data_IF_369307818754
#
_entry.id   IF_369307818754
#
_cell.length_a   1.000
_cell.length_b   1.000
_cell.length_c   1.000
_cell.angle_alpha   90.00
_cell.angle_beta   90.00
_cell.angle_gamma   90.00
#
_symmetry.space_group_name_H-M   'P 1'
#
loop_
_entity.id
_entity.type
_entity.pdbx_description
1 polymer ?
#
# COMPACT_ATOMS: atom_id res chain seq x y z
N UNK A 1 21.04 -34.17 7.07
CA UNK A 1 19.82 -34.84 6.29
C UNK A 1 18.59 -33.72 6.11
N UNK A 2 19.06 -33.24 4.52
CA UNK A 2 17.99 -32.10 4.00
C UNK A 2 16.89 -33.07 3.53
N UNK A 3 15.31 -32.79 4.44
CA UNK A 3 14.26 -33.33 3.90
C UNK A 3 14.01 -32.52 2.68
N UNK A 4 13.71 -33.10 1.17
CA UNK A 4 13.37 -32.58 0.28
C UNK A 4 11.97 -32.21 0.39
N UNK A 5 11.20 -31.02 0.37
CA UNK A 5 10.06 -31.22 0.14
C UNK A 5 9.39 -31.51 -1.05
N UNK A 6 8.51 -31.98 -1.07
CA UNK A 6 7.95 -32.62 -2.51
C UNK A 6 6.54 -32.08 -2.68
N UNK A 7 6.50 -31.15 -3.25
CA UNK A 7 5.50 -31.26 -3.67
C UNK A 7 4.24 -31.55 -4.59
N UNK A 8 2.96 -31.61 -4.30
CA UNK A 8 1.88 -32.39 -5.20
C UNK A 8 1.59 -31.88 -6.92
N UNK A 9 1.13 -32.68 -7.06
CA UNK A 9 0.65 -32.25 -8.43
C UNK A 9 -0.20 -31.08 -8.36
N UNK A 10 -1.21 -30.92 -7.58
CA UNK A 10 -2.32 -29.77 -6.99
C UNK A 10 -1.65 -28.58 -6.55
N UNK A 11 0.20 -28.30 -6.17
CA UNK A 11 0.91 -27.28 -5.82
C UNK A 11 1.15 -26.74 -7.13
N UNK A 12 1.59 -27.81 -7.98
CA UNK A 12 2.10 -27.03 -9.35
C UNK A 12 0.90 -26.25 -10.00
N UNK A 13 -0.54 -26.86 -9.95
CA UNK A 13 -1.12 -25.97 -10.66
C UNK A 13 -1.61 -24.64 -9.82
N UNK A 14 -1.31 -24.79 -8.80
CA UNK A 14 -1.84 -23.44 -7.49
C UNK A 14 -0.07 -22.74 -8.38
N UNK A 15 0.84 -22.85 -7.98
CA UNK A 15 1.88 -21.83 -8.59
C UNK A 15 2.19 -22.23 -9.65
N UNK A 16 0.96 -22.38 -11.08
CA UNK A 16 1.26 -22.52 -12.10
C UNK A 16 1.25 -21.32 -12.87
N UNK A 17 -0.07 -20.27 -12.27
CA UNK A 17 -0.84 -19.27 -12.18
C UNK A 17 0.43 -18.22 -12.01
N UNK A 18 0.78 -17.20 -13.04
CA UNK A 18 1.82 -15.88 -13.03
C UNK A 18 0.88 -14.79 -13.24
N UNK A 19 1.35 -13.83 -13.17
CA UNK A 19 0.78 -12.40 -13.21
C UNK A 19 2.14 -11.36 -13.48
N UNK A 20 1.65 -10.94 -14.90
CA UNK A 20 3.29 -9.72 -15.59
C UNK A 20 2.78 -8.73 -14.35
N UNK A 21 4.35 -8.33 -13.79
CA UNK A 21 4.42 -6.74 -14.09
C UNK A 21 4.50 -6.12 -14.38
N UNK A 22 4.19 -6.22 -16.20
CA UNK A 22 4.02 -5.18 -16.71
C UNK A 22 5.57 -4.78 -17.79
N UNK A 23 6.39 -5.21 -17.29
CA UNK A 23 7.99 -5.13 -17.47
C UNK A 23 8.63 -6.06 -18.13
N UNK A 24 8.56 -6.11 -19.44
CA UNK A 24 8.82 -7.30 -20.35
C UNK A 24 10.10 -8.01 -19.94
N UNK A 25 11.06 -6.89 -19.74
CA UNK A 25 12.77 -7.76 -19.19
C UNK A 25 12.05 -8.30 -18.13
N UNK A 26 11.66 -7.66 -16.91
CA UNK A 26 11.53 -8.52 -15.61
C UNK A 26 10.58 -9.94 -15.54
N UNK A 27 9.35 -9.57 -16.43
CA UNK A 27 8.41 -11.17 -16.70
C UNK A 27 9.19 -12.08 -16.97
N UNK A 28 10.28 -11.96 -18.08
CA UNK A 28 11.26 -13.11 -18.91
C UNK A 28 11.94 -13.27 -17.99
N UNK A 29 12.72 -12.67 -17.00
CA UNK A 29 13.52 -13.40 -15.96
C UNK A 29 12.60 -13.98 -14.77
N UNK A 30 11.25 -13.61 -14.50
CA UNK A 30 10.37 -14.31 -13.81
C UNK A 30 9.30 -15.31 -13.85
N UNK A 31 9.45 -15.86 -15.64
CA UNK A 31 9.31 -16.95 -16.23
C UNK A 31 7.91 -16.53 -16.31
N UNK A 32 7.60 -15.18 -16.51
CA UNK A 32 6.07 -15.00 -17.23
C UNK A 32 5.60 -13.82 -15.77
N UNK A 33 6.23 -13.81 -15.08
CA UNK A 33 5.95 -12.50 -13.85
C UNK A 33 5.81 -13.28 -12.24
N UNK A 34 5.05 -12.34 -11.21
CA UNK A 34 4.99 -13.19 -10.19
C UNK A 34 4.00 -13.94 -9.78
N UNK A 35 4.45 -15.20 -8.83
CA UNK A 35 3.46 -16.35 -8.73
C UNK A 35 2.26 -15.61 -8.21
N UNK A 36 1.28 -15.77 -8.72
CA UNK A 36 -0.51 -15.33 -8.05
C UNK A 36 -0.32 -16.02 -6.52
N UNK A 37 -0.82 -15.44 -5.54
CA UNK A 37 -0.76 -16.00 -4.19
C UNK A 37 -0.29 -15.28 -3.61
N UNK A 38 1.00 -14.76 -3.88
CA UNK A 38 2.59 -13.98 -3.00
C UNK A 38 1.85 -12.90 -2.80
N UNK A 39 2.83 -12.19 -1.34
CA UNK A 39 3.32 -10.81 -1.12
C UNK A 39 4.55 -10.79 -1.16
N UNK A 40 4.98 -9.85 -2.11
CA UNK A 40 5.88 -9.40 -2.52
C UNK A 40 6.66 -8.45 -1.54
N UNK A 41 7.93 -8.18 -1.57
CA UNK A 41 8.35 -6.83 -0.88
C UNK A 41 9.28 -6.73 -1.90
N UNK A 42 9.15 -4.89 -2.59
CA UNK A 42 10.46 -4.53 -2.76
C UNK A 42 11.15 -3.53 -1.70
N UNK A 43 12.56 -4.26 -1.52
CA UNK A 43 13.50 -2.78 -0.89
C UNK A 43 13.40 -2.05 -1.52
N UNK A 44 13.77 -0.72 -1.18
CA UNK A 44 14.13 0.19 -2.59
C UNK A 44 14.92 1.10 -1.95
N UNK A 45 15.72 2.14 -2.14
CA UNK A 45 16.89 2.75 -2.25
C UNK A 45 15.98 4.25 -2.86
N UNK A 46 16.17 5.47 -1.96
CA UNK A 46 16.26 6.76 -2.50
C UNK A 46 16.56 6.76 -3.56
N UNK A 47 15.81 7.66 -4.69
CA UNK A 47 15.59 8.13 -6.17
C UNK A 47 15.57 6.84 -6.93
N UNK A 48 15.99 5.13 -6.65
CA UNK A 48 15.62 4.09 -7.53
C UNK A 48 14.72 4.19 -8.33
N UNK A 49 13.58 4.78 -8.39
CA UNK A 49 12.41 4.85 -9.50
C UNK A 49 11.46 3.65 -9.01
N UNK A 50 12.16 3.23 -8.09
CA UNK A 50 10.75 2.20 -7.11
C UNK A 50 9.14 2.30 -7.40
N UNK A 51 9.12 3.76 -6.74
CA UNK A 51 7.76 4.25 -7.32
C UNK A 51 7.27 4.00 -8.73
N UNK A 52 8.06 4.04 -10.05
CA UNK A 52 7.45 3.99 -11.29
C UNK A 52 7.67 2.33 -11.58
N UNK A 53 8.12 1.53 -10.47
CA UNK A 53 7.98 -0.11 -10.71
C UNK A 53 6.99 -0.36 -10.08
N UNK A 54 6.44 0.04 -8.91
CA UNK A 54 5.16 -0.38 -8.10
C UNK A 54 3.47 0.24 -9.04
N UNK A 55 4.13 1.44 -9.61
CA UNK A 55 3.01 1.87 -10.34
C UNK A 55 2.83 1.05 -11.63
N UNK A 56 3.77 0.42 -12.23
CA UNK A 56 3.80 -0.20 -13.39
C UNK A 56 2.94 -1.59 -13.08
N UNK A 57 3.19 -2.40 -11.82
CA UNK A 57 2.26 -3.09 -11.18
C UNK A 57 0.91 -3.45 -11.55
N UNK A 58 0.51 -1.71 -11.45
CA UNK A 58 -1.02 -1.57 -11.11
C UNK A 58 -1.78 -1.49 -13.34
N UNK A 59 -0.86 -1.39 -13.71
CA UNK A 59 -1.31 -1.54 -15.58
C UNK A 59 -0.73 -2.45 -16.67
N UNK A 60 -1.03 -3.80 -15.96
CA UNK A 60 -0.41 -4.98 -17.05
C UNK A 60 -2.19 -4.77 -18.13
N UNK A 61 -1.26 -4.56 -19.28
CA UNK A 61 -2.31 -3.95 -20.45
C UNK A 61 -2.92 -5.27 -20.95
N UNK A 62 -2.54 -6.73 -20.22
CA UNK A 62 -3.47 -7.73 -21.12
C UNK A 62 -4.00 -8.48 -19.72
N UNK A 63 -4.13 -7.96 -18.77
CA UNK A 63 -4.95 -8.70 -17.14
C UNK A 63 -5.98 -7.78 -16.77
N UNK A 64 -7.26 -8.30 -16.58
CA UNK A 64 -8.52 -7.24 -16.41
C UNK A 64 -8.35 -7.69 -14.56
N UNK A 65 -7.68 -7.63 -13.84
CA UNK A 65 -7.53 -7.80 -12.33
C UNK A 65 -8.03 -6.39 -12.30
N UNK A 66 -8.78 -6.89 -10.82
CA UNK A 66 -8.97 -5.67 -9.90
C UNK A 66 -8.08 -5.28 -9.43
N UNK A 67 -7.69 -3.84 -9.52
CA UNK A 67 -5.86 -3.04 -8.80
C UNK A 67 -6.75 -2.28 -8.34
N UNK A 68 -5.85 -2.34 -6.89
CA UNK A 68 -5.59 -0.85 -5.83
C UNK A 68 -4.37 -0.20 -6.12
N UNK A 69 -4.06 0.66 -6.40
CA UNK A 69 -2.93 1.49 -6.01
C UNK A 69 -3.02 2.42 -4.34
N UNK A 70 -2.41 1.94 -3.33
CA UNK A 70 -2.43 2.40 -2.20
C UNK A 70 -0.84 3.38 -1.91
N UNK A 71 -1.02 4.68 -1.96
CA UNK A 71 0.30 5.76 -2.16
C UNK A 71 0.17 6.28 -0.92
N UNK A 72 1.55 6.02 0.35
CA UNK A 72 1.38 6.58 1.19
C UNK A 72 2.31 8.28 1.08
N UNK A 73 2.85 8.85 -0.19
CA UNK A 73 4.12 9.71 -0.14
C UNK A 73 3.50 10.54 -1.14
N UNK A 74 2.91 10.19 -2.49
CA UNK A 74 2.15 11.28 -3.18
C UNK A 74 0.83 11.11 -3.62
N UNK A 75 0.65 12.57 -4.32
CA UNK A 75 -0.80 12.78 -3.93
C UNK A 75 -1.69 12.48 -5.57
N UNK A 76 -2.73 12.40 -5.15
CA UNK A 76 -3.29 12.09 -6.81
C UNK A 76 -3.38 12.93 -7.93
N UNK A 77 -2.94 14.12 -7.51
CA UNK A 77 -2.71 14.93 -9.04
C UNK A 77 -0.88 14.06 -9.48
N UNK A 78 -0.57 13.91 -8.64
CA UNK A 78 1.60 13.42 -8.87
C UNK A 78 1.04 11.65 -9.76
N UNK A 79 -0.04 11.20 -9.02
CA UNK A 79 -0.18 9.90 -9.31
C UNK A 79 -0.87 9.99 -11.09
N UNK A 80 -1.55 10.97 -11.30
CA UNK A 80 -2.62 11.04 -12.44
C UNK A 80 -1.86 11.32 -13.46
N UNK A 81 -0.36 12.70 -13.27
CA UNK A 81 0.47 12.96 -13.86
C UNK A 81 1.18 12.14 -14.67
N UNK A 82 1.42 10.90 -13.77
CA UNK A 82 2.54 9.80 -14.20
C UNK A 82 1.72 8.99 -15.03
N UNK A 83 0.64 8.25 -14.85
CA UNK A 83 0.12 7.52 -15.61
C UNK A 83 -0.60 8.50 -16.69
N UNK A 84 -0.67 9.05 -16.83
CA UNK A 84 -0.77 9.88 -18.19
C UNK A 84 0.01 10.02 -19.24
N UNK A 85 1.27 10.43 -18.61
CA UNK A 85 2.95 10.46 -18.96
C UNK A 85 3.48 9.21 -19.80
N UNK A 86 2.86 7.94 -19.60
CA UNK A 86 3.30 6.76 -19.78
C UNK A 86 2.25 5.79 -20.73
N UNK A 87 0.72 6.80 -20.16
CA UNK A 87 -0.57 6.06 -21.02
C UNK A 87 -0.97 5.07 -20.12
N UNK A 88 -0.41 4.75 -18.87
CA UNK A 88 -0.95 3.58 -18.07
C UNK A 88 -2.53 3.47 -18.14
N UNK A 89 -3.43 2.61 -17.73
CA UNK A 89 -4.93 2.75 -17.50
C UNK A 89 -4.98 3.76 -16.49
N UNK A 90 -6.22 4.23 -16.27
CA UNK A 90 -6.15 5.37 -15.24
C UNK A 90 -7.54 5.11 -14.66
N UNK A 91 -8.43 3.87 -15.23
CA UNK A 91 -9.54 3.16 -14.29
C UNK A 91 -9.11 1.71 -13.28
N UNK A 92 -8.07 2.43 -12.92
CA UNK A 92 -7.43 1.40 -11.04
C UNK A 92 -8.26 2.63 -10.41
N UNK A 93 -8.55 1.67 -9.00
CA UNK A 93 -8.59 2.56 -7.65
C UNK A 93 -7.41 2.99 -7.25
N UNK A 94 -7.07 4.44 -7.03
CA UNK A 94 -6.02 5.12 -5.95
C UNK A 94 -6.51 5.44 -4.90
N UNK A 95 -5.65 5.33 -4.11
CA UNK A 95 -6.29 5.90 -2.40
C UNK A 95 -4.64 6.60 -2.26
N UNK A 96 -4.68 7.71 -1.73
CA UNK A 96 -3.37 8.39 -0.88
C UNK A 96 -3.47 9.13 0.12
N UNK A 97 -3.26 7.96 1.31
CA UNK A 97 -3.13 8.38 2.46
C UNK A 97 -2.28 9.20 2.94
N UNK A 98 -1.13 9.12 2.45
CA UNK A 98 -0.15 10.63 2.90
C UNK A 98 -1.12 11.70 2.79
N UNK A 99 -1.79 12.09 1.55
CA UNK A 99 -2.72 13.39 1.27
C UNK A 99 -3.87 13.49 2.31
N UNK A 100 -4.19 12.48 2.40
CA UNK A 100 -5.61 12.15 3.48
C UNK A 100 -5.07 12.60 4.93
N UNK A 101 -3.72 11.82 5.28
CA UNK A 101 -3.27 12.12 6.41
C UNK A 101 -2.91 13.52 6.66
N UNK A 102 -2.09 14.39 5.73
CA UNK A 102 -1.82 15.83 5.85
C UNK A 102 -2.96 16.59 5.78
N UNK A 103 -4.12 16.50 4.68
CA UNK A 103 -5.03 16.97 4.80
C UNK A 103 -5.99 17.29 6.56
N UNK A 104 -5.69 15.95 7.31
CA UNK A 104 -6.14 16.19 8.71
C UNK A 104 -5.56 16.34 9.31
N UNK A 105 -4.23 16.84 9.79
CA UNK A 105 -3.65 17.41 10.32
C UNK A 105 -3.34 19.04 9.44
N UNK A 106 -3.72 19.44 9.02
CA UNK A 106 -3.66 20.47 8.09
C UNK A 106 -5.28 21.41 8.76
N UNK A 107 -6.80 20.25 8.96
CA UNK A 107 -8.08 20.85 9.40
C UNK A 107 -7.72 21.44 10.78
N UNK A 108 -6.98 20.24 11.63
CA UNK A 108 -6.74 20.28 13.19
C UNK A 108 -6.53 21.67 13.12
N UNK A 109 -4.75 21.87 12.82
CA UNK A 109 -4.10 23.28 12.94
C UNK A 109 -5.29 24.55 12.46
N UNK A 110 -5.64 24.23 11.42
CA UNK A 110 -6.63 25.55 11.36
C UNK A 110 -7.34 25.62 12.48
N UNK A 111 -8.16 24.75 13.07
CA UNK A 111 -9.51 24.74 14.18
C UNK A 111 -8.59 25.36 15.01
N UNK A 112 -7.46 25.03 15.76
CA UNK A 112 -6.73 25.59 16.96
C UNK A 112 -6.62 26.88 16.54
N UNK A 113 -6.04 27.40 15.96
CA UNK A 113 -5.64 28.79 14.60
C UNK A 113 -6.61 29.61 15.27
N UNK A 114 -8.32 28.65 15.04
CA UNK A 114 -9.37 29.83 14.76
C UNK A 114 -9.57 29.97 16.13
N UNK A 115 -9.42 29.10 16.96
CA UNK A 115 -9.92 28.93 18.76
C UNK A 115 -8.51 30.10 19.36
N UNK A 116 -7.23 30.22 19.00
CA UNK A 116 -6.85 31.19 19.09
C UNK A 116 -7.08 32.52 19.13
N UNK A 117 -7.57 32.89 17.57
CA UNK A 117 -8.22 34.05 17.27
C UNK A 117 -9.60 34.47 18.06
N UNK A 118 -10.01 33.27 18.43
CA UNK A 118 -11.39 33.48 19.26
C UNK A 118 -11.05 33.82 20.98
N UNK A 119 -9.63 34.00 21.37
CA UNK A 119 -9.17 33.70 22.50
C UNK A 119 -9.36 32.60 23.53
N UNK A 120 -9.38 31.48 22.97
CA UNK A 120 -9.11 30.66 23.70
C UNK A 120 -7.92 30.55 24.51
N UNK A 121 -7.83 29.57 25.48
CA UNK A 121 -6.71 29.36 25.96
C UNK A 121 -6.15 28.40 25.82
N UNK A 122 -4.75 28.19 25.64
CA UNK A 122 -4.49 26.64 25.09
C UNK A 122 -4.31 25.66 25.38
N UNK A 123 -4.88 25.29 26.69
CA UNK A 123 -5.94 24.11 27.42
C UNK A 123 -7.01 23.70 27.33
N UNK A 124 -7.82 25.22 26.53
CA UNK A 124 -9.42 24.90 26.18
C UNK A 124 -9.47 24.72 24.90
N UNK A 125 -8.30 25.01 24.24
CA UNK A 125 -8.27 24.34 22.52
C UNK A 125 -7.83 22.87 22.49
N UNK A 126 -6.67 22.25 23.32
CA UNK A 126 -6.72 21.76 23.19
C UNK A 126 -7.45 20.46 23.52
N UNK A 127 -8.55 20.80 24.77
CA UNK A 127 -9.63 19.41 25.49
C UNK A 127 -10.54 19.81 24.03
N UNK A 128 -10.78 20.91 23.75
CA UNK A 128 -12.04 21.14 22.66
C UNK A 128 -11.82 20.68 20.88
N UNK A 129 -10.20 20.30 20.48
CA UNK A 129 -10.04 19.71 19.81
C UNK A 129 -9.79 18.00 19.62
N UNK A 130 -9.50 17.70 21.51
CA UNK A 130 -9.91 16.38 21.94
C UNK A 130 -11.21 15.91 21.53
N UNK A 131 -11.78 16.26 22.27
CA UNK A 131 -13.37 16.18 22.30
C UNK A 131 -13.69 16.15 21.01
N UNK A 132 -13.71 16.95 19.66
CA UNK A 132 -13.80 16.89 18.60
C UNK A 132 -13.81 16.16 17.55
N UNK A 133 -12.36 15.50 17.93
CA UNK A 133 -11.67 14.26 16.80
C UNK A 133 -11.02 13.26 17.63
N UNK A 134 -12.22 12.69 18.53
CA UNK A 134 -11.46 11.97 19.29
C UNK A 134 -12.18 10.89 18.38
N UNK A 135 -13.11 10.67 17.57
CA UNK A 135 -13.82 9.95 16.15
C UNK A 135 -13.06 9.99 15.20
N UNK A 136 -12.46 11.34 15.14
CA UNK A 136 -11.83 11.07 14.00
C UNK A 136 -10.10 10.38 14.15
N UNK A 137 -9.79 10.59 15.45
CA UNK A 137 -8.15 9.58 16.25
C UNK A 137 -8.14 8.71 15.82
N UNK A 138 -9.33 7.40 15.78
CA UNK A 138 -9.59 6.42 15.92
C UNK A 138 -9.67 5.95 14.25
N UNK A 139 -9.79 7.12 13.43
CA UNK A 139 -9.49 6.25 12.40
C UNK A 139 -8.02 5.96 11.69
N UNK A 140 -7.80 4.25 11.45
CA UNK A 140 -7.08 3.88 11.88
C UNK A 140 -6.72 3.14 10.37
N UNK A 141 -6.04 4.01 9.83
CA UNK A 141 -5.67 4.11 8.46
C UNK A 141 -4.92 2.38 7.81
N UNK A 142 -4.07 2.18 8.67
CA UNK A 142 -3.45 0.99 8.74
C UNK A 142 -4.68 -0.30 8.85
N UNK A 143 -5.48 -0.48 9.83
CA UNK A 143 -7.20 -1.00 9.45
C UNK A 143 -7.60 -0.70 8.44
N UNK A 144 -8.03 0.20 7.74
CA UNK A 144 -8.90 0.77 6.64
C UNK A 144 -7.89 0.12 5.40
N UNK A 145 -6.75 0.44 5.24
CA UNK A 145 -6.08 -0.23 4.05
C UNK A 145 -6.17 -1.54 4.24
N UNK A 146 -5.57 -2.71 5.18
CA UNK A 146 -6.21 -3.63 4.92
C UNK A 146 -8.02 -4.48 4.97
N UNK A 147 -9.02 -3.64 5.50
CA UNK A 147 -9.83 -3.89 4.85
C UNK A 147 -10.52 -3.99 3.87
N UNK A 148 -10.01 -2.86 3.21
CA UNK A 148 -9.81 -2.49 1.59
C UNK A 148 -9.50 -3.84 1.00
N UNK A 149 -8.07 -4.02 1.02
CA UNK A 149 -7.67 -5.41 -0.01
C UNK A 149 -8.04 -7.03 0.85
N UNK A 150 -8.83 -6.81 2.04
CA UNK A 150 -9.21 -7.71 2.29
C UNK A 150 -10.42 -7.79 1.52
N UNK A 151 -11.31 -6.80 1.01
CA UNK A 151 -13.03 -6.83 0.27
C UNK A 151 -12.73 -7.19 -0.75
N UNK A 152 -11.43 -7.33 -1.70
CA UNK A 152 -10.98 -7.78 -2.90
C UNK A 152 -11.77 -9.20 -3.49
N UNK A 153 -11.69 -9.19 -4.39
CA UNK A 153 -12.44 -10.11 -4.95
C UNK A 153 -10.98 -11.48 -5.33
N UNK A 154 -11.41 -12.08 -5.97
CA UNK A 154 -9.97 -13.08 -6.59
C UNK A 154 -9.47 -12.46 -7.66
N UNK A 155 -8.15 -13.00 -7.94
CA UNK A 155 -7.38 -12.21 -8.71
C UNK A 155 -6.85 -10.76 -9.09
N UNK A 156 -7.17 -10.26 -7.63
CA UNK A 156 -6.64 -8.56 -7.35
C UNK A 156 -5.16 -9.05 -7.39
N UNK A 157 -5.07 -7.02 -7.99
CA UNK A 157 -3.50 -7.14 -7.66
C UNK A 157 -4.10 -5.42 -6.52
N UNK A 158 -3.09 -5.77 -5.45
CA UNK A 158 -2.85 -4.54 -4.77
C UNK A 158 -1.16 -4.23 -4.08
N UNK A 159 -1.21 -2.75 -4.07
CA UNK A 159 0.18 -2.26 -4.19
C UNK A 159 0.00 -1.12 -3.25
N UNK A 160 1.30 -1.24 -2.35
CA UNK A 160 1.06 -0.11 -1.09
C UNK A 160 2.68 0.35 -1.44
N UNK A 161 2.36 1.26 -1.88
CA UNK A 161 3.68 2.43 -1.90
C UNK A 161 3.52 3.29 -1.09
N UNK A 162 4.34 3.64 0.10
CA UNK A 162 5.31 2.56 0.73
C UNK A 162 4.98 2.36 2.08
N UNK A 163 5.06 0.86 2.76
CA UNK A 163 5.40 0.60 3.85
C UNK A 163 5.56 1.37 5.53
N UNK A 164 6.70 2.14 4.73
CA UNK A 164 7.57 3.16 5.63
C UNK A 164 6.53 4.36 6.70
N UNK A 165 5.84 4.96 6.16
CA UNK A 165 4.44 5.81 6.42
C UNK A 165 3.76 5.08 7.42
N UNK A 166 3.35 3.83 7.25
CA UNK A 166 2.85 2.72 8.59
C UNK A 166 4.27 2.60 9.61
N UNK A 167 5.37 1.94 9.18
CA UNK A 167 6.69 1.64 10.24
C UNK A 167 6.76 3.03 10.88
N UNK A 168 6.84 4.16 10.80
CA UNK A 168 7.54 5.49 11.28
C UNK A 168 6.08 5.93 12.52
N UNK A 169 4.80 5.35 12.13
CA UNK A 169 3.58 6.15 13.55
C UNK A 169 2.80 4.65 13.75
N UNK A 170 3.19 3.54 13.67
CA UNK A 170 2.28 1.86 14.26
C UNK A 170 3.52 0.97 15.11
N UNK A 171 3.15 0.77 16.03
CA UNK A 171 3.84 -0.60 16.17
C UNK A 171 4.38 -1.41 15.05
N UNK A 172 5.76 -1.74 14.68
CA UNK A 172 6.42 -2.75 13.81
C UNK A 172 5.37 -4.29 13.98
N UNK A 173 5.14 -4.77 15.26
CA UNK A 173 4.46 -6.20 15.23
C UNK A 173 3.00 -5.87 14.86
N UNK A 174 2.30 -4.93 14.72
CA UNK A 174 1.14 -4.60 14.83
C UNK A 174 1.03 -4.46 12.75
N UNK A 175 1.99 -3.68 12.30
CA UNK A 175 2.14 -3.82 10.57
C UNK A 175 2.59 -5.10 10.26
N UNK A 176 3.39 -5.79 11.03
CA UNK A 176 3.68 -7.39 10.29
C UNK A 176 2.39 -8.02 10.22
N UNK A 177 1.51 -8.00 11.43
CA UNK A 177 0.32 -9.01 12.09
C UNK A 177 -0.85 -8.61 10.82
N UNK A 178 -0.87 -7.21 10.52
CA UNK A 178 -1.44 -6.97 9.42
C UNK A 178 -1.14 -7.18 7.97
N UNK A 179 -0.15 -7.53 7.54
CA UNK A 179 0.93 -8.16 6.79
C UNK A 179 0.31 -9.42 6.58
N UNK A 180 0.77 -10.11 7.33
CA UNK A 180 -0.11 -11.50 7.56
C UNK A 180 -1.04 -11.57 7.21
N UNK A 181 -2.05 -11.11 7.74
CA UNK A 181 -3.57 -11.26 6.89
C UNK A 181 -3.93 -10.42 5.46
N UNK A 182 -3.19 -9.97 5.61
CA UNK A 182 -3.29 -9.91 3.78
C UNK A 182 -3.04 -10.87 3.10
N UNK A 183 -1.41 -11.07 3.62
CA UNK A 183 -0.92 -12.51 2.98
C UNK A 183 -1.57 -13.60 2.72
N UNK A 184 -2.83 -13.95 4.13
CA UNK A 184 -3.45 -15.23 3.98
C UNK A 184 -4.13 -14.75 3.28
N UNK A 185 -4.97 -13.74 2.93
CA UNK A 185 -6.19 -12.91 1.87
C UNK A 185 -5.47 -13.54 0.61
N UNK A 186 -4.37 -13.25 0.07
CA UNK A 186 -3.95 -12.98 -1.09
C UNK A 186 -3.49 -14.46 -1.66
N UNK A 187 -3.24 -15.15 -0.70
CA UNK A 187 -3.15 -16.76 -1.03
C UNK A 187 -4.41 -17.45 -1.35
N UNK A 188 -5.33 -16.78 -0.99
CA UNK A 188 -6.78 -17.79 -0.75
C UNK A 188 -7.64 -17.23 -2.19
N UNK A 189 -7.54 -15.94 -2.32
CA UNK A 189 -7.93 -15.29 -3.39
C UNK A 189 -6.98 -15.64 -4.89
N UNK A 190 -5.80 -16.08 -4.88
CA UNK A 190 -4.72 -15.86 -5.89
C UNK A 190 -4.77 -14.72 -6.21
N UNK A 191 -4.61 -13.51 -5.71
CA UNK A 191 -4.05 -11.93 -5.72
C UNK A 191 -2.72 -12.27 -5.78
N UNK A 192 -2.17 -10.75 -6.62
CA UNK A 192 -0.90 -10.25 -6.09
C UNK A 192 -0.77 -9.18 -4.95
N UNK A 193 0.12 -8.78 -3.77
CA UNK A 193 0.22 -7.83 -3.19
C UNK A 193 1.95 -8.02 -2.96
N UNK A 194 1.92 -6.81 -3.38
CA UNK A 194 3.17 -5.51 -3.60
C UNK A 194 3.20 -4.59 -2.40
N UNK A 195 4.54 -4.95 -1.86
CA UNK A 195 4.71 -3.35 -1.21
C UNK A 195 5.92 -3.08 -0.94
N UNK A 196 6.56 -1.43 -0.71
CA UNK A 196 7.57 -0.91 -0.73
C UNK A 196 8.00 -0.78 0.62
N UNK A 197 9.10 -0.94 0.84
CA UNK A 197 9.96 -0.95 1.94
C UNK A 197 11.39 0.46 1.65
N UNK A 198 11.60 1.24 2.58
CA UNK A 198 12.99 1.92 2.03
C UNK A 198 14.29 1.09 2.81
N UNK A 199 15.31 1.03 2.24
CA UNK A 199 16.62 0.33 3.17
C UNK A 199 16.74 0.90 4.38
N UNK A 200 16.39 2.18 4.37
CA UNK A 200 16.67 3.22 5.40
C UNK A 200 15.49 3.10 6.99
N UNK A 201 14.34 2.73 6.28
CA UNK A 201 13.67 1.96 7.58
C UNK A 201 14.09 1.16 8.48
N UNK A 202 14.55 0.28 7.51
CA UNK A 202 15.16 -1.25 8.28
C UNK A 202 15.87 -1.33 9.08
N UNK A 203 17.44 -0.52 8.28
CA UNK A 203 18.21 -0.47 8.72
C UNK A 203 18.44 0.73 9.33
N UNK A 204 18.57 0.91 10.90
CA UNK A 204 18.40 2.11 11.23
C UNK A 204 20.04 2.36 11.63
N UNK A 205 20.75 3.28 11.16
CA UNK A 205 21.99 4.14 10.93
C UNK A 205 22.97 3.91 12.33
#
# INVERSE_FOLDING_TARGET
MSKQIKFSPDDEEFFGSVGSFGVPKFDNAMNGGVPRGFLVVGFTETGSGSELFAKQLTSPAEEPDNTILISTNESQLEISRVFNKYKWPTDIAVRTLGEEYNARVLEKELLASRYRLEGFKLPDIQRLAQTRFVDDDTQDFLTEMTNEIMAMGPYFRAVIDSLDFFMQREDPSRVVAMLRMMQAHTQIHRGILFVTVSNDTITPA
#
